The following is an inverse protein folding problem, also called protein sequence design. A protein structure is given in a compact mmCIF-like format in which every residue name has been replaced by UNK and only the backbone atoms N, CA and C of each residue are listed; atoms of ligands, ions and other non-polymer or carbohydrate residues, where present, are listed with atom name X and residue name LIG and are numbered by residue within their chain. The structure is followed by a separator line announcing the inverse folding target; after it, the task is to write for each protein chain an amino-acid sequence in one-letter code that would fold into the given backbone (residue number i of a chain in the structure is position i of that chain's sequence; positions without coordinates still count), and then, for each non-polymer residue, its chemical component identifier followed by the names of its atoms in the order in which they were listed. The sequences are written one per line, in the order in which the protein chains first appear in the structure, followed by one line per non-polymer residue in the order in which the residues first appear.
data_IF_318888027993
#
_entry.id   IF_318888027993
#
_cell.length_a   1.000
_cell.length_b   1.000
_cell.length_c   1.000
_cell.angle_alpha   90.00
_cell.angle_beta   90.00
_cell.angle_gamma   90.00
#
_symmetry.space_group_name_H-M   'P 1'
#
loop_
_entity.id
_entity.type
_entity.pdbx_description
1 polymer ?
#
# COMPACT_ATOMS: atom_id res chain seq x y z
N UNK A 1 -11.07 57.31 -28.52
CA UNK A 1 -12.18 56.12 -28.26
C UNK A 1 -10.91 54.75 -28.09
N UNK A 2 -10.89 54.51 -26.97
CA UNK A 2 -9.73 53.86 -26.34
C UNK A 2 -10.81 52.32 -26.30
N UNK A 3 -10.04 51.69 -27.43
CA UNK A 3 -10.83 49.71 -27.60
C UNK A 3 -10.32 49.04 -26.10
N UNK A 4 -11.36 49.23 -25.40
CA UNK A 4 -11.33 48.57 -23.93
C UNK A 4 -10.96 47.10 -24.25
N UNK A 5 -9.69 46.60 -23.63
CA UNK A 5 -9.10 45.34 -24.19
C UNK A 5 -10.15 44.13 -22.74
N UNK A 6 -10.89 43.85 -22.67
CA UNK A 6 -11.82 42.81 -22.08
C UNK A 6 -11.38 41.67 -21.63
N UNK A 7 -10.15 41.27 -22.48
CA UNK A 7 -9.22 40.12 -22.26
C UNK A 7 -7.88 40.15 -21.22
N UNK A 8 -7.46 41.70 -21.58
CA UNK A 8 -6.29 42.48 -20.45
C UNK A 8 -6.96 42.05 -19.29
N UNK A 9 -8.37 42.88 -19.17
CA UNK A 9 -9.27 43.43 -17.55
C UNK A 9 -9.14 41.74 -17.13
N UNK A 10 -9.98 40.79 -17.95
CA UNK A 10 -10.10 38.99 -17.50
C UNK A 10 -8.87 38.54 -16.72
N UNK A 11 -7.95 38.41 -17.38
CA UNK A 11 -6.50 38.38 -17.10
C UNK A 11 -6.03 38.84 -15.72
N UNK A 12 -6.53 40.39 -15.65
CA UNK A 12 -5.57 41.18 -14.38
C UNK A 12 -7.03 40.65 -13.34
N UNK A 13 -7.97 39.78 -13.60
CA UNK A 13 -8.65 39.68 -12.41
C UNK A 13 -8.64 38.59 -12.05
N UNK A 14 -8.47 37.49 -12.94
CA UNK A 14 -7.68 35.89 -12.42
C UNK A 14 -6.83 35.93 -12.09
N UNK A 15 -5.77 36.44 -12.05
CA UNK A 15 -4.25 37.15 -11.73
C UNK A 15 -4.55 37.25 -10.43
N UNK A 16 -5.33 38.00 -9.91
CA UNK A 16 -5.77 38.65 -8.69
C UNK A 16 -6.49 37.71 -7.54
N UNK A 17 -7.57 36.68 -7.76
CA UNK A 17 -7.75 36.20 -7.44
C UNK A 17 -7.07 34.34 -7.37
N UNK A 18 -6.36 34.21 -8.17
CA UNK A 18 -5.87 32.89 -8.20
C UNK A 18 -4.30 33.49 -7.78
N UNK A 19 -3.85 34.72 -7.58
CA UNK A 19 -2.49 34.80 -7.32
C UNK A 19 -1.60 33.86 -6.00
N UNK A 20 -2.45 33.79 -5.45
CA UNK A 20 -1.66 32.83 -3.93
C UNK A 20 -1.88 31.62 -4.21
N UNK A 21 -2.87 31.00 -4.92
CA UNK A 21 -2.73 29.46 -5.86
C UNK A 21 -1.77 29.45 -6.79
N UNK A 22 -0.91 30.27 -7.33
CA UNK A 22 -0.13 30.14 -8.33
C UNK A 22 1.21 30.64 -7.61
N UNK A 23 1.30 31.43 -6.24
CA UNK A 23 2.41 31.10 -5.58
C UNK A 23 2.71 30.25 -5.09
N UNK A 24 1.54 29.09 -4.30
CA UNK A 24 2.38 27.63 -3.86
C UNK A 24 2.33 26.84 -4.76
N UNK A 25 1.47 26.97 -5.84
CA UNK A 25 2.01 25.94 -7.07
C UNK A 25 3.35 26.29 -7.40
N UNK A 26 3.91 27.56 -7.72
CA UNK A 26 5.05 27.51 -7.92
C UNK A 26 6.55 26.95 -6.81
N UNK A 27 5.90 27.57 -5.59
CA UNK A 27 6.82 27.10 -4.90
C UNK A 27 6.98 25.45 -4.56
N UNK A 28 5.36 24.76 -4.79
CA UNK A 28 5.66 23.02 -4.57
C UNK A 28 6.48 22.55 -5.96
N UNK A 29 6.41 23.57 -7.29
CA UNK A 29 7.23 23.16 -8.27
C UNK A 29 8.85 22.82 -8.20
N UNK A 30 9.09 24.20 -7.63
CA UNK A 30 10.23 24.42 -7.09
C UNK A 30 11.28 23.50 -6.16
N UNK A 31 10.17 23.28 -4.80
CA UNK A 31 10.52 21.94 -3.94
C UNK A 31 10.78 20.38 -4.47
N UNK A 32 9.56 20.36 -5.97
CA UNK A 32 9.79 19.21 -6.82
C UNK A 32 10.74 19.07 -7.52
N UNK A 33 11.29 20.02 -8.15
CA UNK A 33 12.50 20.47 -8.69
C UNK A 33 13.85 20.10 -7.55
N UNK A 34 13.72 20.48 -6.54
CA UNK A 34 15.05 20.20 -5.40
C UNK A 34 14.78 18.90 -5.47
N UNK A 35 13.91 18.18 -5.16
CA UNK A 35 13.60 17.15 -4.37
C UNK A 35 14.78 16.44 -5.58
N UNK A 36 14.16 16.26 -7.07
CA UNK A 36 14.63 15.57 -8.19
C UNK A 36 16.15 15.73 -8.55
N UNK A 37 16.31 17.08 -8.31
CA UNK A 37 17.91 17.28 -8.33
C UNK A 37 18.88 16.86 -7.10
N UNK A 38 18.59 16.86 -6.01
CA UNK A 38 19.29 16.04 -4.96
C UNK A 38 18.78 14.39 -5.07
N UNK A 39 18.10 14.14 -5.29
CA UNK A 39 18.33 12.68 -5.51
C UNK A 39 19.09 11.84 -6.57
N UNK A 40 20.17 11.37 -5.93
CA UNK A 40 21.65 11.11 -6.85
C UNK A 40 21.16 9.69 -6.63
N UNK A 41 20.56 9.22 -8.07
CA UNK A 41 20.75 7.73 -7.87
C UNK A 41 22.05 7.09 -7.24
N UNK A 42 21.89 6.49 -6.23
CA UNK A 42 22.98 5.59 -5.57
C UNK A 42 22.96 4.25 -6.63
N UNK A 43 23.76 4.00 -7.36
CA UNK A 43 24.11 2.93 -7.67
C UNK A 43 24.43 2.24 -6.40
N UNK A 44 23.30 0.98 -6.05
CA UNK A 44 23.10 0.23 -5.35
C UNK A 44 23.69 -1.40 -5.87
N UNK A 45 25.00 -1.18 -5.33
CA UNK A 45 25.50 -2.31 -5.54
C UNK A 45 24.57 -3.75 -4.92
N UNK A 46 24.53 -4.66 -5.70
CA UNK A 46 23.10 -5.61 -4.78
C UNK A 46 23.77 -6.46 -3.66
N UNK A 47 23.33 -6.60 -2.97
CA UNK A 47 23.78 -7.10 -2.08
C UNK A 47 24.23 -8.24 -1.93
N UNK A 48 25.22 -9.08 -1.37
CA UNK A 48 25.58 -10.81 -1.66
C UNK A 48 24.47 -11.34 -1.03
N UNK A 49 24.23 -12.67 -1.34
CA UNK A 49 23.29 -13.48 -0.80
C UNK A 49 24.29 -14.14 0.49
N UNK A 50 23.24 -13.89 1.93
CA UNK A 50 24.39 -13.98 3.23
C UNK A 50 24.04 -15.88 3.92
N UNK A 51 22.55 -16.16 3.42
CA UNK A 51 22.27 -17.47 3.64
C UNK A 51 22.87 -18.98 3.13
N UNK A 52 23.58 -19.25 3.48
CA UNK A 52 24.23 -20.47 2.66
C UNK A 52 24.20 -21.72 3.69
N UNK A 53 22.66 -21.83 4.51
CA UNK A 53 22.33 -22.89 4.71
C UNK A 53 20.76 -23.27 4.28
N UNK A 54 20.29 -22.38 3.11
CA UNK A 54 19.33 -23.12 2.33
C UNK A 54 20.22 -23.52 1.21
N UNK A 55 18.68 -24.23 1.05
CA UNK A 55 19.24 -25.17 -0.38
C UNK A 55 19.29 -24.43 -1.48
N UNK A 56 20.37 -24.82 -2.76
CA UNK A 56 20.13 -23.85 -4.19
C UNK A 56 19.30 -23.99 -4.93
N UNK A 57 18.41 -25.25 -4.85
CA UNK A 57 17.04 -25.56 -5.65
C UNK A 57 16.00 -24.35 -5.09
N UNK A 58 15.24 -24.31 -6.09
CA UNK A 58 14.15 -22.84 -6.40
C UNK A 58 13.11 -23.42 -6.39
N UNK A 59 12.99 -24.33 -7.53
CA UNK A 59 11.67 -24.78 -8.20
C UNK A 59 11.35 -26.69 -7.75
N UNK A 60 10.94 -26.84 -7.18
CA UNK A 60 10.24 -28.28 -6.47
C UNK A 60 8.97 -28.54 -7.38
N UNK A 61 8.54 -29.12 -8.64
CA UNK A 61 7.63 -29.57 -8.96
C UNK A 61 6.97 -30.94 -8.88
N UNK A 62 6.47 -31.09 -7.49
CA UNK A 62 5.91 -32.05 -6.90
C UNK A 62 4.58 -32.79 -7.68
N UNK A 63 3.60 -31.72 -8.53
CA UNK A 63 2.82 -32.07 -9.37
C UNK A 63 3.30 -32.57 -10.86
N UNK A 64 3.90 -32.25 -11.19
CA UNK A 64 4.67 -33.06 -12.19
C UNK A 64 4.28 -32.16 -13.66
N UNK A 65 3.49 -30.89 -13.35
CA UNK A 65 3.14 -29.62 -14.18
C UNK A 65 4.04 -28.99 -15.40
N UNK A 66 5.19 -29.15 -15.19
CA UNK A 66 6.60 -28.70 -15.87
C UNK A 66 7.32 -29.58 -16.67
N UNK A 67 7.67 -29.15 -17.52
CA UNK A 67 8.60 -30.01 -17.91
C UNK A 67 9.83 -29.80 -17.82
N UNK A 68 11.28 -30.60 -17.46
CA UNK A 68 12.55 -30.47 -17.23
C UNK A 68 12.98 -28.94 -17.58
N UNK A 69 12.57 -28.94 -19.23
CA UNK A 69 13.38 -27.70 -19.51
C UNK A 69 12.46 -26.72 -19.02
N UNK A 70 11.70 -26.33 -18.84
CA UNK A 70 10.39 -25.54 -17.89
C UNK A 70 11.29 -25.18 -16.63
N UNK A 71 11.46 -26.17 -16.20
CA UNK A 71 11.75 -26.06 -14.24
C UNK A 71 13.14 -25.18 -14.39
N UNK A 72 14.07 -26.04 -15.50
CA UNK A 72 15.68 -25.35 -15.86
C UNK A 72 15.77 -23.80 -16.02
N UNK A 73 14.66 -23.62 -16.92
CA UNK A 73 13.99 -22.04 -16.97
C UNK A 73 13.48 -21.38 -16.10
N UNK A 74 13.14 -22.14 -15.37
CA UNK A 74 12.46 -21.14 -14.20
C UNK A 74 13.47 -20.95 -13.01
N UNK A 75 14.44 -21.77 -12.91
CA UNK A 75 15.61 -21.78 -11.87
C UNK A 75 16.29 -21.31 -12.42
N UNK A 76 16.74 -20.69 -13.73
CA UNK A 76 17.30 -19.61 -13.90
C UNK A 76 16.89 -18.29 -14.08
N UNK A 77 15.84 -18.20 -14.47
CA UNK A 77 14.82 -16.78 -14.00
C UNK A 77 14.86 -16.59 -12.67
N UNK A 78 14.58 -17.25 -11.81
CA UNK A 78 14.51 -17.18 -10.30
C UNK A 78 15.73 -16.25 -9.88
N UNK A 79 17.28 -17.36 -9.91
CA UNK A 79 18.91 -16.81 -9.95
C UNK A 79 18.48 -15.15 -10.39
N UNK A 80 18.04 -15.24 -11.63
CA UNK A 80 17.93 -13.60 -11.93
C UNK A 80 17.29 -12.77 -10.66
N UNK A 81 15.97 -13.06 -10.97
CA UNK A 81 15.30 -12.22 -10.00
C UNK A 81 15.56 -11.84 -8.67
N UNK A 82 16.47 -12.56 -8.40
CA UNK A 82 16.83 -12.99 -6.57
C UNK A 82 17.77 -12.15 -6.56
N UNK A 83 18.83 -12.11 -7.34
CA UNK A 83 19.41 -11.02 -7.14
C UNK A 83 19.09 -9.71 -7.29
N UNK A 84 18.35 -9.58 -8.10
CA UNK A 84 17.59 -7.96 -8.15
C UNK A 84 16.92 -7.37 -6.97
N UNK A 85 15.84 -8.50 -6.71
CA UNK A 85 15.16 -8.14 -5.51
C UNK A 85 15.78 -8.55 -4.54
N UNK A 86 16.90 -9.05 -3.94
CA UNK A 86 17.62 -9.52 -2.81
C UNK A 86 16.60 -10.43 -1.94
N UNK A 87 16.08 -11.18 -2.74
CA UNK A 87 14.91 -11.95 -2.02
C UNK A 87 15.10 -13.28 -2.14
N UNK A 88 14.54 -14.48 -1.41
CA UNK A 88 14.39 -15.70 -2.07
C UNK A 88 12.98 -15.67 -2.76
N UNK A 89 13.17 -16.34 -3.63
CA UNK A 89 11.78 -16.86 -4.62
C UNK A 89 11.61 -18.32 -4.68
N UNK A 90 10.81 -18.77 -3.91
CA UNK A 90 10.79 -20.09 -4.15
C UNK A 90 9.17 -20.85 -4.71
N UNK A 91 9.27 -21.73 -5.31
CA UNK A 91 8.24 -22.28 -6.23
C UNK A 91 8.03 -23.37 -5.92
N UNK A 92 6.39 -24.03 -5.54
CA UNK A 92 6.60 -25.07 -4.82
C UNK A 92 4.78 -25.41 -5.57
N UNK A 93 5.15 -26.70 -6.21
CA UNK A 93 4.08 -27.27 -7.01
C UNK A 93 3.56 -28.34 -6.33
N UNK A 94 2.22 -28.83 -5.61
CA UNK A 94 1.89 -30.34 -5.17
C UNK A 94 0.14 -31.04 -5.87
N UNK A 95 0.22 -31.50 -5.87
CA UNK A 95 -1.17 -32.56 -6.46
C UNK A 95 -1.51 -33.78 -5.02
N UNK A 96 -2.13 -32.81 -3.91
CA UNK A 96 -2.22 -33.52 -2.65
C UNK A 96 -3.89 -32.94 -2.28
N UNK A 97 -4.83 -34.13 -1.72
CA UNK A 97 -5.93 -33.05 -1.10
C UNK A 97 -5.25 -32.45 0.10
N UNK A 98 -5.85 -31.31 0.54
CA UNK A 98 -5.80 -30.19 1.47
C UNK A 98 -6.76 -29.51 1.69
N UNK A 99 -8.07 -30.23 1.68
CA UNK A 99 -9.65 -29.70 2.44
C UNK A 99 -10.75 -29.31 0.93
N UNK A 100 -11.43 -29.43 1.87
CA UNK A 100 -13.13 -29.13 1.10
C UNK A 100 -13.62 -27.55 1.37
N UNK A 101 -13.53 -27.80 2.17
CA UNK A 101 -13.85 -26.41 2.83
C UNK A 101 -13.01 -25.09 2.86
N UNK A 102 -13.49 -23.79 2.65
CA UNK A 102 -12.45 -22.35 2.49
C UNK A 102 -11.15 -22.27 3.16
N UNK A 103 -12.26 -22.57 4.49
CA UNK A 103 -11.13 -22.79 6.07
C UNK A 103 -9.92 -23.47 6.27
N UNK A 104 -10.68 -25.32 5.78
CA UNK A 104 -9.65 -26.61 5.97
C UNK A 104 -8.49 -25.99 4.45
N UNK A 105 -9.04 -25.77 3.44
CA UNK A 105 -7.86 -25.67 2.34
C UNK A 105 -7.19 -24.20 2.69
N UNK A 106 -7.59 -23.13 3.48
CA UNK A 106 -6.57 -21.99 3.60
C UNK A 106 -5.19 -22.19 4.66
N UNK A 107 -6.24 -23.25 5.87
CA UNK A 107 -5.27 -23.68 6.69
C UNK A 107 -3.96 -24.41 6.42
N UNK A 108 -4.24 -25.23 5.35
CA UNK A 108 -3.46 -26.28 5.16
C UNK A 108 -2.35 -25.84 4.24
N UNK A 109 -3.14 -25.06 3.33
CA UNK A 109 -2.11 -24.64 2.43
C UNK A 109 -0.78 -23.56 3.01
N UNK A 110 -1.30 -22.68 4.03
CA UNK A 110 -0.56 -21.43 4.98
C UNK A 110 0.56 -22.33 5.32
N UNK A 111 -0.06 -23.58 6.09
CA UNK A 111 1.15 -24.53 7.09
C UNK A 111 1.90 -25.17 5.87
N UNK A 112 1.70 -25.94 4.99
CA UNK A 112 2.44 -26.40 4.17
C UNK A 112 3.40 -25.15 3.38
N UNK A 113 2.96 -24.09 3.04
CA UNK A 113 4.00 -22.78 2.64
C UNK A 113 4.66 -22.77 3.25
N UNK A 114 4.24 -22.11 4.64
CA UNK A 114 5.36 -21.93 5.71
C UNK A 114 5.97 -22.42 6.51
N UNK A 115 5.80 -23.77 6.73
CA UNK A 115 6.34 -25.33 7.25
C UNK A 115 7.66 -25.54 6.18
N UNK A 116 7.06 -24.88 4.46
CA UNK A 116 8.64 -25.69 3.40
C UNK A 116 9.09 -24.74 3.19
N UNK A 117 9.03 -23.20 3.52
CA UNK A 117 9.86 -22.21 3.80
C UNK A 117 10.56 -22.09 5.01
N UNK A 118 10.12 -22.81 6.11
CA UNK A 118 11.23 -22.46 7.76
C UNK A 118 12.08 -23.86 7.52
N UNK A 119 11.46 -24.82 7.18
CA UNK A 119 12.20 -26.44 7.41
C UNK A 119 13.60 -26.14 6.35
N UNK A 120 13.59 -25.43 5.24
CA UNK A 120 14.49 -25.26 4.34
C UNK A 120 15.19 -24.09 4.64
N UNK A 121 14.48 -23.41 5.40
CA UNK A 121 15.97 -22.25 6.20
C UNK A 121 15.69 -20.86 5.01
N UNK A 122 14.72 -21.02 4.00
CA UNK A 122 14.76 -19.87 3.25
C UNK A 122 15.09 -18.31 3.21
N UNK A 123 15.36 -17.74 2.58
CA UNK A 123 15.84 -16.14 3.01
C UNK A 123 16.92 -15.30 2.62
N UNK A 124 17.10 -14.34 1.93
CA UNK A 124 18.08 -14.22 0.85
C UNK A 124 19.08 -13.43 1.78
N UNK A 125 18.77 -12.90 3.28
CA UNK A 125 19.54 -12.09 4.14
C UNK A 125 20.32 -13.13 5.51
N UNK A 126 19.66 -13.96 5.34
CA UNK A 126 19.61 -14.67 6.75
C UNK A 126 18.54 -16.63 6.07
N UNK A 127 18.95 -17.14 7.15
CA UNK A 127 17.51 -18.29 7.57
C UNK A 127 16.78 -17.47 8.15
N UNK A 128 15.47 -17.84 7.72
CA UNK A 128 13.88 -17.54 7.83
C UNK A 128 13.88 -15.59 7.59
N UNK A 129 14.77 -15.48 6.38
CA UNK A 129 14.73 -14.24 6.00
C UNK A 129 14.03 -13.54 5.16
N UNK A 130 14.55 -12.43 3.89
CA UNK A 130 13.97 -12.14 3.43
C UNK A 130 13.73 -12.96 1.96
N UNK A 131 12.05 -13.18 1.70
CA UNK A 131 11.67 -13.90 0.54
C UNK A 131 10.41 -14.41 0.49
N UNK A 132 10.33 -15.23 -0.44
CA UNK A 132 8.25 -15.61 -0.51
C UNK A 132 8.39 -16.78 -1.20
N UNK A 133 7.47 -17.51 -1.15
CA UNK A 133 7.20 -19.28 -1.77
C UNK A 133 5.65 -19.07 -2.56
N UNK A 134 6.03 -19.39 -3.92
CA UNK A 134 4.92 -20.13 -4.12
C UNK A 134 4.20 -21.66 -3.61
N UNK A 135 2.65 -21.68 -3.33
CA UNK A 135 2.53 -23.05 -2.99
C UNK A 135 1.46 -22.90 -4.11
N UNK A 136 1.50 -24.29 -5.07
CA UNK A 136 0.34 -24.28 -6.30
C UNK A 136 -0.25 -25.45 -5.97
N UNK A 137 -1.57 -25.80 -5.69
CA UNK A 137 -2.26 -27.53 -5.43
C UNK A 137 -2.91 -27.94 -6.99
N UNK A 138 -2.29 -28.44 -7.67
CA UNK A 138 -2.93 -28.82 -8.84
C UNK A 138 -4.28 -30.31 -8.69
N UNK A 139 -4.48 -30.30 -7.31
CA UNK A 139 -5.56 -31.82 -6.80
C UNK A 139 -6.76 -31.28 -7.18
N UNK A 140 -7.39 -31.92 -7.93
CA UNK A 140 -9.12 -32.02 -8.33
C UNK A 140 -9.47 -33.29 -7.98
N UNK A 141 -10.31 -33.43 -6.63
CA UNK A 141 -10.90 -34.79 -5.69
C UNK A 141 -12.12 -34.98 -7.03
N UNK A 142 -12.96 -34.35 -8.04
CA UNK A 142 -13.85 -34.14 -8.85
C UNK A 142 -14.05 -33.15 -9.62
N UNK A 143 -15.31 -33.36 -10.41
CA UNK A 143 -15.41 -32.31 -11.29
C UNK A 143 -16.37 -30.83 -10.51
N UNK A 144 -17.03 -31.15 -9.26
CA UNK A 144 -17.19 -30.41 -8.21
C UNK A 144 -16.80 -29.84 -7.36
N UNK A 145 -15.96 -30.33 -6.72
CA UNK A 145 -15.05 -30.26 -5.78
C UNK A 145 -13.18 -29.96 -6.02
N UNK A 146 -13.52 -29.12 -6.74
CA UNK A 146 -11.32 -28.42 -6.92
C UNK A 146 -10.80 -28.05 -5.99
N UNK A 147 -9.89 -29.21 -5.39
CA UNK A 147 -9.16 -28.07 -4.30
C UNK A 147 -7.68 -27.66 -4.43
N UNK A 148 -7.89 -27.31 -6.34
CA UNK A 148 -6.50 -26.66 -7.05
C UNK A 148 -6.41 -25.21 -6.25
N UNK A 149 -5.25 -24.42 -6.32
CA UNK A 149 -5.43 -22.74 -6.15
C UNK A 149 -3.83 -23.09 -5.66
N UNK A 150 -3.96 -21.89 -5.40
CA UNK A 150 -2.31 -20.74 -4.97
C UNK A 150 -2.26 -20.35 -3.60
N UNK A 151 -1.49 -20.69 -2.84
CA UNK A 151 -0.88 -19.88 -1.58
C UNK A 151 0.44 -19.24 -2.14
N UNK A 152 0.19 -17.83 -1.98
CA UNK A 152 1.62 -17.12 -1.33
C UNK A 152 1.96 -16.69 -0.12
N UNK A 153 2.88 -17.20 0.55
CA UNK A 153 3.26 -16.69 1.71
C UNK A 153 4.97 -15.76 1.18
N UNK A 154 4.64 -15.17 2.52
CA UNK A 154 6.53 -14.21 2.16
C UNK A 154 6.59 -13.70 4.17
N UNK A 155 7.98 -13.50 3.54
CA UNK A 155 9.09 -12.93 4.78
C UNK A 155 9.86 -11.85 4.64
N UNK A 156 10.04 -11.56 5.70
CA UNK A 156 10.84 -10.13 6.36
C UNK A 156 10.23 -9.01 5.45
N UNK A 157 11.34 -8.39 4.31
CA UNK A 157 11.11 -7.29 3.44
C UNK A 157 9.78 -7.78 2.74
N UNK A 158 9.42 -8.80 2.09
CA UNK A 158 8.58 -8.83 1.62
C UNK A 158 6.99 -9.10 1.89
N UNK A 159 7.46 -9.62 3.55
CA UNK A 159 6.20 -10.07 4.07
C UNK A 159 5.29 -7.92 4.35
N UNK A 160 6.09 -6.96 4.31
CA UNK A 160 5.82 -5.59 4.59
C UNK A 160 5.56 -5.21 3.52
N UNK A 161 5.90 -4.82 2.69
CA UNK A 161 6.04 -5.42 1.05
C UNK A 161 4.94 -5.47 0.42
N UNK A 162 4.18 -6.25 0.15
CA UNK A 162 3.15 -6.77 0.08
C UNK A 162 1.40 -6.90 0.51
N UNK A 163 0.70 -6.38 0.32
CA UNK A 163 -0.41 -6.42 0.65
C UNK A 163 -1.42 -7.33 0.00
N UNK A 164 -2.82 -7.22 0.57
CA UNK A 164 -4.12 -7.82 -0.13
C UNK A 164 -4.18 -7.56 -2.16
N UNK A 165 -4.19 -6.15 -2.13
CA UNK A 165 -3.84 -5.82 -3.13
C UNK A 165 -2.63 -6.16 -3.81
N UNK A 166 -1.00 -6.24 -3.61
CA UNK A 166 -0.11 -6.36 -4.45
C UNK A 166 -0.34 -7.89 -4.48
N UNK A 167 -0.81 -9.09 -3.99
CA UNK A 167 -0.86 -10.13 -3.60
C UNK A 167 -1.87 -10.59 -4.64
N UNK A 168 -3.12 -10.17 -4.61
CA UNK A 168 -4.12 -10.45 -6.01
C UNK A 168 -3.04 -10.23 -7.52
N UNK A 169 -2.48 -8.99 -7.08
CA UNK A 169 -1.89 -8.60 -8.26
C UNK A 169 -0.40 -9.79 -8.89
N UNK A 170 -0.21 -10.49 -7.98
CA UNK A 170 0.38 -11.99 -8.45
C UNK A 170 -0.07 -12.84 -8.98
N UNK A 171 -1.14 -12.69 -8.67
CA UNK A 171 -2.03 -14.05 -8.80
C UNK A 171 -2.22 -13.63 -10.04
N UNK A 172 -3.16 -12.06 -10.45
CA UNK A 172 -3.78 -12.49 -11.64
C UNK A 172 -3.01 -12.35 -12.88
N UNK A 173 -1.55 -11.77 -12.58
CA UNK A 173 -0.52 -12.17 -13.67
C UNK A 173 -0.02 -14.10 -13.81
N UNK A 174 -0.21 -14.42 -12.85
CA UNK A 174 -0.15 -15.89 -12.77
C UNK A 174 -1.80 -16.38 -13.12
N UNK A 175 -2.98 -16.17 -13.39
CA UNK A 175 -3.86 -16.80 -14.16
C UNK A 175 -3.72 -16.91 -15.28
N UNK A 176 -3.34 -15.04 -15.56
CA UNK A 176 -3.41 -14.73 -17.15
C UNK A 176 -2.13 -15.18 -17.85
N UNK A 177 -1.38 -16.12 -17.09
CA UNK A 177 -0.01 -17.02 -17.98
C UNK A 177 -0.39 -18.41 -17.93
N UNK A 178 -1.52 -18.62 -16.69
CA UNK A 178 -2.37 -20.16 -17.01
C UNK A 178 -3.16 -20.12 -18.29
N UNK A 179 -3.23 -19.27 -18.72
CA UNK A 179 -4.25 -18.85 -20.09
C UNK A 179 -3.31 -19.75 -21.18
N UNK A 180 -2.06 -19.19 -21.18
CA UNK A 180 -0.92 -19.67 -22.10
C UNK A 180 -0.21 -21.21 -21.74
N UNK A 181 0.02 -21.39 -20.57
CA UNK A 181 0.66 -22.97 -19.72
C UNK A 181 1.20 -22.28 -18.55
N UNK A 182 1.45 -23.40 -17.58
CA UNK A 182 1.75 -23.55 -15.88
C UNK A 182 3.02 -22.98 -16.08
N UNK A 183 4.19 -22.94 -16.89
CA UNK A 183 5.23 -22.68 -17.04
C UNK A 183 4.75 -20.64 -17.09
N UNK A 184 4.29 -20.29 -17.98
CA UNK A 184 3.87 -18.66 -18.22
C UNK A 184 3.13 -18.37 -16.97
N UNK A 185 2.52 -18.85 -16.21
CA UNK A 185 1.60 -18.58 -14.85
C UNK A 185 2.91 -18.21 -13.77
N UNK A 186 3.76 -19.03 -13.93
CA UNK A 186 4.63 -19.35 -13.19
C UNK A 186 5.67 -18.20 -13.11
N UNK A 187 6.28 -18.15 -14.54
CA UNK A 187 6.98 -16.47 -15.29
C UNK A 187 6.36 -15.59 -15.03
N UNK A 188 4.99 -15.46 -14.76
CA UNK A 188 4.57 -13.88 -14.86
C UNK A 188 4.37 -13.79 -13.35
N UNK A 189 3.64 -14.53 -12.54
CA UNK A 189 3.61 -14.50 -10.60
C UNK A 189 5.16 -14.04 -10.42
N UNK A 190 5.91 -14.65 -10.78
CA UNK A 190 7.94 -14.42 -10.05
C UNK A 190 8.15 -13.40 -10.54
N UNK A 191 8.21 -12.87 -11.85
CA UNK A 191 8.37 -11.42 -12.29
C UNK A 191 8.07 -10.37 -11.67
N UNK A 192 6.37 -10.64 -11.66
CA UNK A 192 5.29 -9.49 -10.59
C UNK A 192 6.00 -9.71 -9.23
N UNK A 193 6.20 -10.65 -8.55
CA UNK A 193 6.77 -10.52 -7.14
C UNK A 193 8.06 -10.19 -6.70
N UNK A 194 8.79 -10.62 -7.54
CA UNK A 194 10.10 -9.75 -7.84
C UNK A 194 10.43 -8.30 -7.88
N UNK A 195 9.34 -7.80 -8.67
CA UNK A 195 8.95 -6.48 -9.10
C UNK A 195 8.57 -5.54 -7.14
N UNK A 196 7.88 -6.71 -6.47
CA UNK A 196 8.08 -5.82 -5.19
C UNK A 196 8.83 -5.79 -4.14
N UNK A 197 9.48 -6.40 -4.50
CA UNK A 197 11.10 -6.74 -3.54
C UNK A 197 12.41 -5.70 -4.40
N UNK A 198 12.00 -4.98 -5.44
CA UNK A 198 13.02 -3.88 -5.80
C UNK A 198 12.37 -2.73 -5.69
N UNK A 199 10.85 -2.71 -5.42
CA UNK A 199 10.66 -1.64 -4.68
C UNK A 199 11.16 -1.04 -3.79
N UNK A 200 11.95 -0.17 -3.82
CA UNK A 200 12.52 0.80 -2.34
C UNK A 200 11.41 1.30 -1.65
N UNK A 201 10.54 1.12 -1.41
CA UNK A 201 9.46 1.31 -0.11
C UNK A 201 10.76 0.80 0.79
N UNK A 202 11.67 1.81 0.62
CA UNK A 202 11.98 2.11 2.30
C UNK A 202 11.17 1.85 3.32
N UNK A 203 11.28 0.79 4.53
CA UNK A 203 10.76 0.68 5.19
C UNK A 203 10.62 1.79 6.41
N UNK A 204 9.66 2.50 6.45
CA UNK A 204 9.40 3.81 6.87
C UNK A 204 9.13 4.77 5.87
N UNK A 205 8.01 5.11 6.12
CA UNK A 205 7.17 6.63 5.65
C UNK A 205 8.01 7.38 4.58
N UNK A 206 7.73 7.98 3.60
CA UNK A 206 8.71 8.93 2.76
C UNK A 206 9.12 9.56 3.58
N UNK A 207 10.30 9.63 4.20
CA UNK A 207 10.78 10.56 4.80
C UNK A 207 11.18 12.10 4.03
N UNK A 208 9.63 12.75 3.92
CA UNK A 208 9.76 13.74 3.66
C UNK A 208 10.76 14.96 4.51
N UNK A 209 11.84 15.18 3.90
CA UNK A 209 12.87 15.93 4.81
C UNK A 209 11.90 16.55 5.81
N UNK A 210 12.25 16.55 7.02
CA UNK A 210 11.43 17.12 8.25
C UNK A 210 11.93 18.73 7.99
N UNK A 211 12.43 19.24 7.54
CA UNK A 211 12.13 20.78 7.38
C UNK A 211 11.49 21.33 6.40
N UNK A 212 11.35 20.37 4.97
CA UNK A 212 9.80 21.02 4.98
C UNK A 212 8.58 20.42 5.10
N UNK A 213 8.45 19.47 6.01
CA UNK A 213 6.96 18.70 6.77
C UNK A 213 6.43 20.46 7.99
N UNK A 214 7.67 21.07 8.16
CA UNK A 214 7.59 22.13 9.04
C UNK A 214 7.38 23.64 7.75
N UNK A 215 8.51 23.88 6.95
CA UNK A 215 8.09 24.96 6.18
C UNK A 215 7.49 24.98 5.52
N UNK A 216 6.57 24.03 5.14
CA UNK A 216 5.39 24.54 4.02
C UNK A 216 4.55 24.75 5.16
N UNK A 217 3.60 23.94 5.68
CA UNK A 217 2.83 24.48 6.60
C UNK A 217 3.10 26.12 7.10
N UNK A 218 3.85 26.55 7.92
CA UNK A 218 4.52 27.22 7.87
C UNK A 218 4.38 29.11 6.85
N UNK A 219 4.35 28.51 5.53
CA UNK A 219 4.96 29.16 4.80
C UNK A 219 3.35 29.54 4.23
N UNK A 220 2.72 28.36 4.41
CA UNK A 220 1.15 28.28 4.09
C UNK A 220 0.21 28.87 5.12
N UNK A 221 0.27 29.18 6.14
CA UNK A 221 -0.30 29.83 7.06
C UNK A 221 0.81 31.39 7.34
N UNK A 222 1.41 32.04 6.87
CA UNK A 222 1.75 32.76 6.92
C UNK A 222 1.51 33.70 5.73
N UNK A 223 0.88 33.12 4.73
CA UNK A 223 0.39 33.53 3.54
C UNK A 223 -1.14 33.31 3.95
N UNK A 224 -1.39 32.80 4.48
CA UNK A 224 -3.49 32.73 4.88
C UNK A 224 -3.29 34.19 5.73
N UNK A 225 -2.51 34.09 6.96
CA UNK A 225 -2.58 35.10 7.96
C UNK A 225 -2.14 36.50 7.08
N UNK A 226 -1.34 36.91 6.50
CA UNK A 226 -0.79 37.99 5.58
C UNK A 226 -2.33 38.49 4.49
N UNK A 227 -2.99 37.33 3.80
CA UNK A 227 -4.44 37.78 3.04
C UNK A 227 -4.91 38.17 4.30
N UNK A 228 -5.60 37.43 5.19
CA UNK A 228 -6.30 37.75 6.26
C UNK A 228 -6.21 39.52 6.91
N UNK A 229 -5.13 39.81 7.34
CA UNK A 229 -4.58 41.27 7.82
C UNK A 229 -4.66 42.08 7.28
N UNK A 230 -4.93 41.89 5.92
CA UNK A 230 -5.75 42.98 4.88
C UNK A 230 -7.20 43.24 4.58
N UNK A 231 -7.71 42.70 5.32
CA UNK A 231 -9.44 43.12 5.53
C UNK A 231 -9.77 44.23 6.46
N UNK A 232 -10.10 45.05 6.16
CA UNK A 232 -10.64 45.89 7.04
C UNK A 232 -11.43 45.24 8.15
N UNK A 233 -11.65 45.61 9.24
CA UNK A 233 -12.66 44.79 10.35
C UNK A 233 -14.04 45.75 9.83
N UNK A 234 -14.89 45.03 9.51
CA UNK A 234 -16.41 45.21 9.15
C UNK A 234 -16.61 46.16 10.47
N UNK A 235 -16.87 47.60 9.56
CA UNK A 235 -17.42 48.45 10.93
C UNK A 235 -18.66 48.14 11.16
N UNK A 236 -18.17 48.12 12.83
CA UNK A 236 -19.44 47.80 13.39
C UNK A 236 -20.83 49.09 12.95
N UNK A 237 -21.73 48.51 12.23
CA UNK A 237 -22.58 49.42 11.74
C UNK A 237 -23.65 49.54 12.55
N UNK A 238 -23.56 48.26 13.73
CA UNK A 238 -25.41 48.19 14.97
C UNK A 238 -24.33 48.36 16.08
N UNK A 239 -24.22 49.28 16.93
CA UNK A 239 -24.22 49.57 18.34
C UNK A 239 -25.12 48.71 19.47
N UNK A 240 -25.39 49.16 20.77
CA UNK A 240 -26.91 47.99 21.71
C UNK A 240 -27.11 49.42 21.67
N UNK A 241 -26.82 50.69 21.43
CA UNK A 241 -27.75 51.92 21.47
C UNK A 241 -28.36 52.18 20.02
N UNK A 242 -28.10 51.52 19.04
CA UNK A 242 -28.97 51.57 17.77
C UNK A 242 -30.10 51.15 17.78
N UNK A 243 -30.60 50.21 18.55
CA UNK A 243 -31.89 49.18 18.97
C UNK A 243 -32.84 49.62 20.23
N UNK A 244 -32.06 50.78 21.15
CA UNK A 244 -32.42 51.33 22.31
C UNK A 244 -32.90 52.56 22.23
N UNK A 245 -33.69 53.01 22.34
CA UNK A 245 -34.56 53.74 22.51
C UNK A 245 -33.94 55.03 23.96
N UNK A 246 -33.00 55.88 23.90
CA UNK A 246 -32.78 56.70 25.39
C UNK A 246 -31.18 55.65 25.63
N UNK A 247 -30.42 54.73 25.12
CA UNK A 247 -29.12 54.76 24.94
C UNK A 247 -28.92 53.28 26.19
N UNK A 248 -30.06 52.90 27.19
CA UNK A 248 -29.98 51.93 27.89
C UNK A 248 -30.67 51.17 27.66
N UNK A 249 -30.63 49.36 27.62
CA UNK A 249 -32.37 48.54 28.33
C UNK A 249 -32.66 48.82 29.74
N UNK A 250 -33.87 49.16 29.50
CA UNK A 250 -34.58 48.61 30.88
C UNK A 250 -34.75 47.70 31.24
N UNK A 251 -34.36 46.56 31.70
CA UNK A 251 -34.73 45.51 32.44
C UNK A 251 -35.46 45.50 33.23
N UNK A 252 -36.96 45.00 33.35
CA UNK A 252 -37.95 45.37 34.28
C UNK A 252 -37.85 43.66 35.13
N UNK A 253 -36.94 42.56 34.34
CA UNK A 253 -36.93 41.61 34.87
C UNK A 253 -35.67 40.83 34.54
N UNK A 254 -34.69 40.13 35.24
CA UNK A 254 -33.69 39.23 35.00
C UNK A 254 -33.97 38.00 35.66
N UNK A 255 -34.04 37.11 34.49
CA UNK A 255 -34.11 35.90 35.15
C UNK A 255 -33.50 34.68 34.34
N UNK A 256 -32.39 34.01 34.98
CA UNK A 256 -31.43 33.08 34.56
C UNK A 256 -32.35 31.66 35.01
N UNK A 257 -32.81 30.96 33.85
CA UNK A 257 -34.04 29.90 33.50
C UNK A 257 -33.03 29.19 32.44
N UNK A 258 -32.58 27.68 33.29
CA UNK A 258 -31.98 26.64 32.60
C UNK A 258 -32.80 26.17 31.84
N UNK A 259 -32.71 26.45 30.37
CA UNK A 259 -34.11 25.75 29.55
C UNK A 259 -33.40 24.22 28.86
N UNK A 260 -32.52 24.00 28.54
CA UNK A 260 -32.54 22.95 28.09
C UNK A 260 -30.81 22.53 28.03
N UNK A 261 -30.18 21.10 28.83
CA UNK A 261 -28.97 20.67 28.10
C UNK A 261 -29.20 19.35 27.00
N UNK A 262 -29.00 19.62 25.42
CA UNK A 262 -28.69 18.30 24.77
C UNK A 262 -27.55 17.85 25.14
N UNK A 263 -26.91 16.72 25.09
CA UNK A 263 -26.29 16.07 24.83
C UNK A 263 -26.19 14.85 23.91
N UNK A 264 -25.86 15.13 22.96
CA UNK A 264 -25.66 13.97 21.92
C UNK A 264 -24.18 13.05 21.78
N UNK A 265 -24.50 11.83 22.14
CA UNK A 265 -23.49 10.65 22.54
C UNK A 265 -23.89 10.21 21.19
N UNK A 266 -22.87 10.58 19.88
CA UNK A 266 -22.59 9.56 18.82
C UNK A 266 -21.61 8.58 19.29
N UNK A 267 -22.23 7.26 18.85
CA UNK A 267 -21.39 6.00 19.13
C UNK A 267 -20.60 6.22 18.07
N UNK A 268 -18.94 6.51 17.89
CA UNK A 268 -18.54 6.07 16.94
C UNK A 268 -18.14 4.82 16.47
N UNK A 269 -18.44 3.93 15.53
CA UNK A 269 -18.76 2.61 15.58
C UNK A 269 -17.47 2.38 14.99
N UNK A 270 -16.10 1.62 14.98
CA UNK A 270 -15.31 1.15 14.22
C UNK A 270 -15.86 0.21 13.17
N UNK A 271 -15.70 0.39 12.34
CA UNK A 271 -16.28 -0.19 11.21
C UNK A 271 -15.13 -1.11 11.10
N UNK A 272 -15.05 -2.30 11.61
CA UNK A 272 -14.19 -3.27 11.42
C UNK A 272 -15.26 -3.87 10.08
N UNK A 273 -14.66 -3.44 8.84
CA UNK A 273 -15.25 -3.78 7.54
C UNK A 273 -14.81 -5.28 7.47
N UNK A 274 -15.21 -6.32 8.05
CA UNK A 274 -15.90 -7.65 7.39
C UNK A 274 -16.19 -7.48 6.09
N UNK A 275 -15.36 -7.11 4.78
CA UNK A 275 -16.20 -7.07 2.97
C UNK A 275 -15.93 -9.16 2.91
N UNK A 276 -16.95 -9.60 3.45
CA UNK A 276 -17.10 -10.68 2.59
C UNK A 276 -17.36 -10.71 1.02
N UNK A 277 -16.08 -11.04 0.76
CA UNK A 277 -16.28 -11.45 -0.60
C UNK A 277 -14.87 -11.83 -1.15
N UNK A 278 -15.18 -13.21 -2.20
CA UNK A 278 -14.41 -14.59 -1.77
C UNK A 278 -13.00 -14.31 -2.62
N UNK A 279 -11.92 -13.70 -1.87
CA UNK A 279 -10.62 -13.71 -2.25
C UNK A 279 -10.01 -14.08 -0.73
N UNK A 280 -8.94 -14.41 -0.66
CA UNK A 280 -8.03 -14.79 0.40
C UNK A 280 -7.68 -13.83 0.93
N UNK A 281 -7.82 -13.37 2.45
CA UNK A 281 -7.46 -12.25 3.43
C UNK A 281 -5.96 -12.58 3.43
N UNK A 282 -5.31 -11.63 2.99
CA UNK A 282 -3.80 -11.30 3.13
C UNK A 282 -3.82 -11.40 4.57
N UNK A 283 -3.23 -11.81 4.62
CA UNK A 283 -2.67 -11.80 6.51
C UNK A 283 -1.47 -11.79 7.24
N UNK A 284 -0.84 -10.96 8.23
CA UNK A 284 0.35 -11.19 8.39
C UNK A 284 -0.37 -12.38 9.71
N UNK A 285 0.60 -13.37 10.39
CA UNK A 285 0.81 -15.04 11.27
C UNK A 285 2.00 -14.86 11.16
N UNK A 286 1.92 -15.96 12.15
CA UNK A 286 3.09 -17.10 12.71
C UNK A 286 3.09 -18.54 12.47
N UNK A 287 4.13 -18.32 11.53
CA UNK A 287 4.53 -20.06 11.46
C UNK A 287 4.71 -21.26 12.58
N UNK A 288 4.48 -22.81 12.02
CA UNK A 288 4.71 -23.43 13.35
C UNK A 288 5.60 -23.32 13.65
N UNK A 289 6.72 -22.69 13.38
CA UNK A 289 8.42 -22.68 13.62
C UNK A 289 8.50 -21.18 14.53
N UNK A 290 7.23 -20.36 14.48
CA UNK A 290 7.73 -19.24 15.23
C UNK A 290 8.27 -18.01 14.74
N UNK A 291 8.56 -18.32 13.31
CA UNK A 291 8.84 -16.89 12.50
C UNK A 291 7.19 -16.14 11.34
N UNK A 292 7.67 -14.81 11.45
CA UNK A 292 6.88 -14.29 11.03
C UNK A 292 7.06 -14.33 9.58
N UNK A 293 5.08 -14.33 8.95
CA UNK A 293 4.83 -14.49 7.50
C UNK A 293 3.56 -13.75 7.59
N UNK A 294 3.66 -13.45 5.86
CA UNK A 294 2.65 -12.61 5.37
C UNK A 294 2.11 -13.83 4.52
N UNK A 295 0.91 -13.56 4.40
CA UNK A 295 0.26 -14.56 3.18
C UNK A 295 -1.17 -14.18 2.55
N UNK A 296 -1.45 -15.05 1.92
CA UNK A 296 -3.11 -15.27 1.06
C UNK A 296 -2.98 -15.94 -0.45
N UNK A 297 -4.05 -16.53 -0.70
CA UNK A 297 -4.39 -17.32 -2.00
C UNK A 297 -5.66 -17.11 -2.61
N UNK A 298 -5.76 -18.12 -3.42
CA UNK A 298 -6.83 -18.02 -4.22
C UNK A 298 -7.26 -19.46 -4.61
N UNK A 299 -8.34 -20.09 -4.54
CA UNK A 299 -9.13 -21.32 -5.02
C UNK A 299 -9.30 -21.01 -6.12
N UNK A 300 -8.96 -22.30 -7.39
CA UNK A 300 -9.21 -22.34 -9.36
C UNK A 300 -10.41 -23.03 -8.96
#
# INVERSE_FOLDING_TARGET
METYDIKTEERKRFLKYFRVWIIIAAIAAVAFGIVKLTHKDVEVVAAERNNDVAPSERVYDYADVLSDAEERNLSELIAELEKKCECDLVLVTIDQAVGVSDYEWEQTMVNLADDFYDQNAFGYDKPHGDGAIILDNWYHAGQDDSQAGTWLSTSGKLEYAIGSYEEDKVLDEMDAGFEVSAYKGYERALKKLASYGNDKREQGSAQLPWPLVLIVPVIVAGIYAASNMKQAPGKDTTTAMTYVSGGKPVMNDQRDEFIRKAVTKVKIESSSSSRGGGGGSYGHHTSSGGFSHGGGGRRR
#
